data_IF_514000918650
#
_entry.id   IF_514000918650
#
_cell.length_a   1.000
_cell.length_b   1.000
_cell.length_c   1.000
_cell.angle_alpha   90.00
_cell.angle_beta   90.00
_cell.angle_gamma   90.00
#
_symmetry.space_group_name_H-M   'P 1'
#
loop_
_entity.id
_entity.type
_entity.pdbx_description
1 polymer ?
#
# COMPACT_ATOMS: atom_id res chain seq x y z
N UNK A 1 25.28 25.69 21.97
CA UNK A 1 24.43 25.48 21.07
C UNK A 1 23.44 24.40 21.30
N UNK A 2 22.29 24.30 21.69
CA UNK A 2 21.60 22.71 21.52
C UNK A 2 21.66 22.16 19.91
N UNK A 3 22.08 20.50 20.44
CA UNK A 3 22.01 19.70 19.10
C UNK A 3 20.67 19.23 18.86
N UNK A 4 20.17 20.12 17.96
CA UNK A 4 19.14 20.18 16.74
C UNK A 4 18.78 18.15 16.90
N UNK A 5 17.87 17.56 17.15
CA UNK A 5 17.45 15.89 17.34
C UNK A 5 17.51 15.67 15.94
N UNK A 6 18.60 15.08 15.67
CA UNK A 6 19.19 14.21 14.46
C UNK A 6 17.78 12.80 14.08
N UNK A 7 17.78 12.39 15.10
CA UNK A 7 16.75 11.76 15.41
C UNK A 7 15.25 11.72 14.27
N UNK A 8 14.91 12.65 13.85
CA UNK A 8 13.81 13.10 12.97
C UNK A 8 13.81 13.90 11.86
N UNK A 9 15.25 14.20 11.25
CA UNK A 9 15.66 14.69 10.08
C UNK A 9 14.57 14.33 8.99
N UNK A 10 15.33 12.55 8.58
CA UNK A 10 14.44 12.16 7.53
C UNK A 10 13.32 12.13 7.34
N UNK A 11 12.18 11.76 8.58
CA UNK A 11 10.80 11.88 8.73
C UNK A 11 10.48 13.34 8.61
N UNK A 12 10.75 14.25 8.79
CA UNK A 12 10.84 15.77 8.60
C UNK A 12 10.68 16.21 7.45
N UNK A 13 11.57 15.52 6.50
CA UNK A 13 12.03 15.84 5.23
C UNK A 13 10.84 15.25 4.37
N UNK A 14 10.34 13.81 4.52
CA UNK A 14 9.63 12.97 3.83
C UNK A 14 7.87 14.13 4.50
N UNK A 15 7.87 14.63 5.60
CA UNK A 15 6.57 15.12 6.18
C UNK A 15 6.27 15.99 4.90
N UNK A 16 7.38 16.86 5.22
CA UNK A 16 7.51 18.34 4.16
C UNK A 16 7.12 17.89 2.61
N UNK A 17 7.67 17.18 2.16
CA UNK A 17 7.43 16.67 0.51
C UNK A 17 6.35 16.23 0.47
N UNK A 18 5.74 15.26 1.39
CA UNK A 18 4.47 14.83 0.68
C UNK A 18 3.17 15.75 1.21
N UNK A 19 3.21 16.94 1.79
CA UNK A 19 2.37 18.31 2.31
C UNK A 19 2.69 18.98 1.20
N UNK A 20 3.68 19.02 0.31
CA UNK A 20 4.21 19.98 -0.59
C UNK A 20 3.68 19.68 -2.11
N UNK A 21 3.94 17.68 -1.84
CA UNK A 21 3.27 17.24 -3.27
C UNK A 21 1.96 17.29 -3.52
N UNK A 22 0.99 17.83 -2.37
CA UNK A 22 -0.47 17.43 -2.12
C UNK A 22 -0.86 19.10 -2.53
N UNK A 23 -0.35 20.13 -2.06
CA UNK A 23 -0.48 21.24 -2.21
C UNK A 23 -0.21 22.04 -3.42
N UNK A 24 0.71 21.56 -3.81
CA UNK A 24 1.07 22.32 -5.46
C UNK A 24 1.44 21.26 -6.14
N UNK A 25 1.47 20.41 -6.19
CA UNK A 25 1.83 19.18 -7.30
C UNK A 25 3.50 18.86 -7.25
N UNK A 26 3.64 17.09 -7.35
CA UNK A 26 4.66 16.78 -8.14
C UNK A 26 6.17 17.95 -8.48
N UNK A 27 5.52 17.94 -9.67
CA UNK A 27 6.14 19.20 -10.76
C UNK A 27 6.75 20.56 -10.34
N UNK A 28 5.88 20.73 -9.40
CA UNK A 28 6.30 22.45 -9.04
C UNK A 28 6.70 22.05 -7.69
N UNK A 29 7.32 21.14 -7.04
CA UNK A 29 7.53 20.99 -6.13
C UNK A 29 8.78 20.92 -6.15
N UNK A 30 9.90 21.41 -5.61
CA UNK A 30 11.80 21.85 -5.56
C UNK A 30 12.18 21.47 -4.42
N UNK A 31 13.30 20.76 -4.36
CA UNK A 31 14.12 20.17 -3.52
C UNK A 31 14.46 21.56 -2.60
N UNK A 32 14.78 22.60 -3.00
CA UNK A 32 14.78 24.06 -2.16
C UNK A 32 13.08 24.01 -1.19
N UNK A 33 12.01 24.08 -2.17
CA UNK A 33 10.71 23.97 -1.18
C UNK A 33 10.80 23.19 0.00
N UNK A 34 11.01 21.59 0.29
CA UNK A 34 11.07 20.48 0.84
C UNK A 34 12.38 20.59 2.13
N UNK A 35 13.50 21.56 1.54
CA UNK A 35 14.38 22.01 2.47
C UNK A 35 13.95 22.90 3.26
N UNK A 36 13.22 24.03 2.75
CA UNK A 36 12.87 25.16 3.42
C UNK A 36 11.53 24.92 4.34
N UNK A 37 10.45 23.55 3.46
CA UNK A 37 9.15 23.35 5.01
C UNK A 37 10.03 22.65 5.91
N UNK A 38 10.64 21.37 5.39
CA UNK A 38 11.15 20.40 6.94
C UNK A 38 12.22 21.36 8.16
N UNK A 39 12.90 22.51 7.32
CA UNK A 39 13.88 23.67 8.29
C UNK A 39 14.83 22.66 7.88
N UNK A 40 15.21 21.73 7.32
CA UNK A 40 16.38 21.15 6.99
C UNK A 40 17.58 21.95 6.24
N UNK A 41 18.60 21.13 5.76
CA UNK A 41 19.64 21.85 4.80
C UNK A 41 19.77 20.78 3.72
N UNK A 42 20.42 21.13 2.63
CA UNK A 42 20.78 20.54 1.19
C UNK A 42 21.30 19.83 1.32
N UNK A 43 21.95 19.09 2.05
CA UNK A 43 23.55 18.81 3.20
C UNK A 43 22.45 17.64 3.50
N UNK A 44 21.50 17.68 4.29
CA UNK A 44 20.51 17.06 5.18
C UNK A 44 19.97 16.09 3.99
N UNK A 45 19.06 16.75 3.25
CA UNK A 45 18.40 16.03 2.22
C UNK A 45 19.01 14.93 1.62
N UNK A 46 20.55 15.54 0.80
CA UNK A 46 21.51 14.77 -0.29
C UNK A 46 21.92 13.33 0.52
N UNK A 47 21.65 13.75 1.79
CA UNK A 47 22.29 12.54 3.00
C UNK A 47 21.45 11.44 3.10
N UNK A 48 20.00 11.89 2.94
CA UNK A 48 18.78 10.63 2.73
C UNK A 48 18.06 10.35 1.43
N UNK A 49 18.38 10.72 0.78
CA UNK A 49 17.62 10.89 -1.02
C UNK A 49 18.46 11.05 -1.83
N UNK A 50 18.76 10.55 -3.06
CA UNK A 50 19.19 11.42 -4.40
C UNK A 50 19.04 12.03 -5.01
N UNK A 51 17.91 12.42 -4.57
CA UNK A 51 16.99 13.24 -5.36
C UNK A 51 14.85 13.40 -5.03
N UNK A 52 14.36 14.56 -5.69
CA UNK A 52 12.79 14.19 -5.31
C UNK A 52 12.64 12.68 -5.74
N UNK A 53 13.07 12.04 -6.60
CA UNK A 53 12.31 11.08 -7.00
C UNK A 53 12.50 10.15 -6.32
N UNK A 54 13.37 9.58 -4.92
CA UNK A 54 13.88 9.06 -4.42
C UNK A 54 12.69 8.65 -2.80
N UNK A 55 11.90 10.11 -2.79
CA UNK A 55 11.23 10.67 -1.76
C UNK A 55 9.59 10.03 -2.38
N UNK A 56 9.30 9.14 -3.71
CA UNK A 56 8.01 8.95 -3.85
C UNK A 56 8.16 7.48 -3.73
N UNK A 57 9.37 6.52 -3.36
CA UNK A 57 9.29 5.30 -2.78
C UNK A 57 8.78 5.40 -1.44
N UNK A 58 8.59 6.59 -0.74
CA UNK A 58 7.90 6.70 0.65
C UNK A 58 6.66 6.81 0.58
N UNK A 59 5.54 6.82 -0.38
CA UNK A 59 4.63 6.67 -0.38
C UNK A 59 4.35 4.99 0.11
N UNK A 60 4.82 4.01 0.18
CA UNK A 60 4.88 3.19 0.66
C UNK A 60 4.65 2.61 1.87
N UNK A 61 5.04 3.87 2.59
CA UNK A 61 5.21 3.83 3.98
C UNK A 61 3.96 4.49 4.11
N UNK A 62 3.34 5.49 3.35
CA UNK A 62 1.74 6.26 4.01
C UNK A 62 0.81 5.09 3.91
N UNK A 63 0.63 4.24 2.86
CA UNK A 63 0.14 2.73 2.84
C UNK A 63 0.05 1.89 4.05
N UNK A 64 1.33 1.94 4.59
CA UNK A 64 2.01 0.90 5.78
C UNK A 64 0.98 1.41 6.84
N UNK A 65 1.04 2.87 7.37
CA UNK A 65 0.66 3.78 8.35
C UNK A 65 -1.03 3.59 8.21
N UNK A 66 -1.59 3.44 6.82
CA UNK A 66 -3.19 3.20 6.73
C UNK A 66 -3.35 1.91 7.31
N UNK A 67 -2.53 1.01 6.21
CA UNK A 67 -2.59 -0.88 7.41
C UNK A 67 -2.66 -0.73 8.85
N UNK A 68 -1.64 -0.11 9.11
CA UNK A 68 -1.38 -0.15 11.00
C UNK A 68 -2.68 0.38 11.52
N UNK A 69 -3.48 1.86 11.26
CA UNK A 69 -4.28 2.24 11.43
C UNK A 69 -5.80 1.17 11.65
N UNK A 70 -5.93 0.60 10.41
CA UNK A 70 -6.81 -0.82 10.33
C UNK A 70 -6.94 -1.68 10.67
N UNK A 71 -5.64 -1.97 11.65
CA UNK A 71 -5.54 -3.55 12.25
C UNK A 71 -6.39 -3.64 13.38
N UNK A 72 -6.77 -2.65 14.14
CA UNK A 72 -7.16 -3.07 14.70
C UNK A 72 -8.65 -2.53 14.66
N UNK A 73 -9.41 -2.16 13.51
CA UNK A 73 -10.72 -2.32 13.08
C UNK A 73 -11.26 -4.25 12.86
N UNK A 74 -9.94 -4.31 12.37
CA UNK A 74 -10.47 -5.86 11.91
C UNK A 74 -10.75 -6.95 13.28
N UNK A 75 -12.03 -7.39 12.73
CA UNK A 75 -13.04 -8.17 14.56
C UNK A 75 -12.10 -9.57 14.01
N UNK A 76 -12.26 -10.03 14.94
CA UNK A 76 -12.18 -11.17 15.18
C UNK A 76 -13.09 -12.78 14.09
N UNK A 77 -14.32 -11.90 14.49
CA UNK A 77 -15.82 -12.72 14.06
C UNK A 77 -15.83 -12.57 12.51
N UNK A 78 -15.22 -11.25 11.89
CA UNK A 78 -15.05 -11.92 10.26
C UNK A 78 -13.95 -12.82 10.01
N UNK A 79 -14.37 -13.49 8.86
CA UNK A 79 -13.23 -14.27 7.99
C UNK A 79 -12.37 -13.51 7.64
N UNK A 80 -11.51 -14.44 6.70
CA UNK A 80 -9.99 -13.70 6.12
C UNK A 80 -10.49 -13.34 4.68
N UNK A 81 -11.57 -13.40 4.21
CA UNK A 81 -12.17 -13.06 2.76
C UNK A 81 -12.53 -11.51 3.29
N UNK A 82 -13.24 -11.72 4.12
CA UNK A 82 -13.81 -9.89 4.64
C UNK A 82 -12.29 -9.04 4.89
N UNK A 83 -11.99 -9.98 5.59
CA UNK A 83 -10.68 -8.84 5.74
C UNK A 83 -9.79 -8.75 5.15
N UNK A 84 -9.70 -9.33 4.01
CA UNK A 84 -9.13 -9.15 2.75
C UNK A 84 -9.62 -7.84 1.76
N UNK A 85 -10.82 -8.03 1.54
CA UNK A 85 -11.67 -7.59 1.06
C UNK A 85 -11.93 -5.82 1.64
N UNK A 86 -12.13 -5.62 3.27
CA UNK A 86 -11.98 -4.38 3.80
C UNK A 86 -11.01 -3.84 3.77
N UNK A 87 -9.63 -4.53 3.62
CA UNK A 87 -8.61 -3.71 3.79
C UNK A 87 -8.36 -3.37 2.12
N UNK A 88 -8.23 -4.02 1.83
CA UNK A 88 -8.48 -3.66 -0.09
C UNK A 88 -9.52 -2.26 -0.01
N UNK A 89 -10.81 -2.34 0.04
CA UNK A 89 -11.94 -0.67 0.04
C UNK A 89 -11.13 0.14 1.25
N UNK A 90 -10.71 -0.14 1.80
CA UNK A 90 -10.21 0.83 2.76
C UNK A 90 -8.86 1.71 2.39
N UNK A 91 -7.99 0.91 1.32
CA UNK A 91 -6.63 1.31 1.21
C UNK A 91 -7.10 2.05 -0.36
N UNK A 92 -8.11 1.62 -1.31
CA UNK A 92 -8.26 2.18 -2.84
C UNK A 92 -9.31 3.15 -2.21
N UNK A 93 -10.20 3.06 -1.08
CA UNK A 93 -11.15 4.37 -0.54
C UNK A 93 -10.10 5.52 -0.37
N UNK A 94 -8.99 5.43 0.45
CA UNK A 94 -7.96 6.59 0.71
C UNK A 94 -7.09 7.00 -0.57
N UNK A 95 -6.83 5.81 -1.86
CA UNK A 95 -6.09 6.60 -2.77
C UNK A 95 -6.88 7.52 -3.60
N UNK A 96 -8.03 6.88 -4.21
CA UNK A 96 -9.35 7.61 -5.14
C UNK A 96 -9.63 8.85 -4.55
N UNK A 97 -9.47 9.16 -3.12
CA UNK A 97 -9.83 10.21 -2.18
C UNK A 97 -8.81 11.42 -2.20
N UNK A 98 -7.56 10.64 -1.73
CA UNK A 98 -6.81 11.59 -1.49
C UNK A 98 -5.13 11.60 -2.44
N UNK A 99 -5.31 10.59 -3.30
CA UNK A 99 -3.45 10.56 -3.75
C UNK A 99 -3.88 10.63 -5.65
N UNK A 100 -3.17 11.66 -5.56
CA UNK A 100 -3.45 12.67 -6.88
C UNK A 100 -2.82 11.15 -8.02
N UNK A 101 -3.52 11.15 -9.21
CA UNK A 101 -2.72 10.13 -10.03
C UNK A 101 -1.68 9.95 -10.36
N UNK A 102 -1.28 11.50 -10.94
CA UNK A 102 0.43 11.67 -10.90
C UNK A 102 1.14 10.87 -10.04
N UNK A 103 0.85 11.41 -9.00
CA UNK A 103 1.71 11.14 -7.87
C UNK A 103 1.72 9.03 -8.24
N UNK A 104 0.68 8.47 -8.26
CA UNK A 104 1.01 7.12 -7.52
C UNK A 104 1.59 6.41 -9.35
N UNK A 105 0.58 7.06 -10.69
CA UNK A 105 1.53 6.81 -11.93
C UNK A 105 3.30 7.26 -11.96
N UNK A 106 3.40 7.91 -11.11
CA UNK A 106 5.38 8.42 -10.73
C UNK A 106 6.02 6.87 -9.89
N UNK A 107 5.15 6.95 -9.03
CA UNK A 107 4.99 5.95 -7.63
C UNK A 107 5.84 4.19 -8.68
N UNK A 108 4.45 4.19 -9.67
CA UNK A 108 4.53 2.60 -10.35
C UNK A 108 5.77 2.67 -11.44
N UNK A 109 5.60 3.86 -12.15
CA UNK A 109 6.47 4.42 -12.95
C UNK A 109 8.14 4.30 -12.52
N UNK A 110 8.12 4.92 -11.10
CA UNK A 110 9.93 4.50 -10.52
C UNK A 110 10.15 3.00 -10.19
N UNK A 111 9.15 2.59 -9.81
CA UNK A 111 9.88 0.71 -9.38
C UNK A 111 9.73 0.73 -10.28
N UNK A 112 9.74 0.50 -11.83
CA UNK A 112 9.60 -0.40 -13.10
C UNK A 112 11.41 -0.06 -13.17
N UNK A 113 11.68 0.94 -13.24
CA UNK A 113 12.73 2.11 -13.92
C UNK A 113 14.05 1.69 -12.42
N UNK A 114 14.13 1.59 -11.74
CA UNK A 114 15.17 1.94 -10.55
C UNK A 114 15.41 0.06 -10.56
N UNK A 115 16.56 0.22 -10.45
CA UNK A 115 17.52 -0.75 -10.56
C UNK A 115 17.96 -1.23 -9.13
N UNK A 116 17.31 -0.56 -8.43
CA UNK A 116 18.10 -0.93 -6.41
C UNK A 116 16.89 -1.79 -5.87
N UNK A 117 16.56 -1.64 -4.40
CA UNK A 117 15.55 -2.26 -3.61
C UNK A 117 13.80 -1.36 -4.37
N UNK A 118 13.32 -2.29 -4.88
CA UNK A 118 11.78 -1.89 -5.38
C UNK A 118 10.60 -2.01 -3.56
N UNK A 119 10.42 -0.73 -2.98
CA UNK A 119 9.97 -0.47 -2.03
C UNK A 119 8.33 -1.45 -2.26
N UNK A 120 7.64 -1.23 -2.90
CA UNK A 120 6.63 -1.92 -3.30
C UNK A 120 6.41 -3.61 -2.99
N UNK A 121 7.57 -4.19 -2.98
CA UNK A 121 8.16 -5.71 -3.08
C UNK A 121 8.88 -6.07 -2.23
N UNK A 122 8.80 -5.22 -1.07
CA UNK A 122 9.48 -4.98 0.10
C UNK A 122 8.42 -6.42 1.20
N UNK A 123 9.29 -7.59 1.18
CA UNK A 123 8.30 -8.13 2.04
C UNK A 123 8.24 -7.92 3.41
N UNK A 124 9.19 -6.98 4.22
CA UNK A 124 9.51 -6.79 5.48
C UNK A 124 8.25 -5.69 6.02
N UNK A 125 7.23 -5.21 5.15
CA UNK A 125 6.32 -4.10 4.90
C UNK A 125 5.07 -4.58 5.68
N UNK A 126 4.47 -3.41 6.60
CA UNK A 126 3.78 -3.95 7.42
C UNK A 126 2.40 -4.62 6.69
N UNK A 127 2.15 -4.05 5.47
CA UNK A 127 1.20 -4.60 4.53
C UNK A 127 1.68 -5.80 3.91
N UNK A 128 2.46 -6.70 3.91
CA UNK A 128 3.10 -7.90 3.85
C UNK A 128 3.12 -9.19 5.41
N UNK A 129 3.34 -8.38 5.89
CA UNK A 129 3.14 -9.38 7.14
C UNK A 129 1.26 -9.21 7.73
N UNK A 130 0.58 -8.27 7.77
CA UNK A 130 -0.47 -8.42 7.55
C UNK A 130 -1.05 -9.79 7.18
N UNK A 131 -1.55 -9.42 5.44
CA UNK A 131 -1.53 -10.64 4.66
C UNK A 131 -1.26 -11.55 5.17
N UNK A 132 -0.07 -11.89 5.49
CA UNK A 132 0.78 -13.52 5.66
C UNK A 132 -0.33 -14.07 6.75
N UNK A 133 -0.26 -13.14 7.99
CA UNK A 133 -0.94 -13.49 9.15
C UNK A 133 -2.75 -13.64 8.97
N UNK A 134 -3.19 -12.99 8.29
CA UNK A 134 -4.86 -13.16 8.26
C UNK A 134 -4.88 -14.43 7.26
N UNK A 135 -4.07 -14.65 5.97
CA UNK A 135 -3.60 -15.92 4.94
C UNK A 135 -3.97 -17.01 6.06
N UNK A 136 -2.96 -17.24 6.75
CA UNK A 136 -2.25 -18.35 7.09
C UNK A 136 -3.24 -18.28 8.70
N UNK A 137 -3.88 -17.56 8.98
CA UNK A 137 -5.18 -17.92 9.90
C UNK A 137 -6.44 -18.24 9.01
N UNK A 138 -6.56 -18.09 8.55
CA UNK A 138 -7.82 -18.14 7.52
C UNK A 138 -7.65 -19.69 6.35
N UNK A 139 -6.46 -19.94 6.37
CA UNK A 139 -6.47 -21.52 6.20
C UNK A 139 -6.14 -22.64 7.53
N UNK A 140 -6.25 -21.95 8.65
CA UNK A 140 -6.07 -22.56 9.75
C UNK A 140 -7.57 -22.70 10.46
N UNK A 141 -7.84 -21.81 9.93
CA UNK A 141 -9.33 -21.88 10.39
C UNK A 141 -10.67 -23.10 9.23
N UNK A 142 -9.70 -23.22 8.17
CA UNK A 142 -10.92 -23.61 7.26
C UNK A 142 -11.41 -22.93 6.30
N UNK A 143 -10.91 -21.58 6.20
CA UNK A 143 -11.94 -21.16 5.33
C UNK A 143 -11.42 -20.51 3.87
N UNK A 144 -10.11 -20.65 4.17
CA UNK A 144 -9.00 -20.34 2.78
C UNK A 144 -8.17 -22.17 2.05
N UNK A 145 -8.35 -22.03 1.28
CA UNK A 145 -7.78 -23.68 0.38
C UNK A 145 -5.92 -23.57 1.09
N UNK A 146 -6.13 -24.91 1.23
CA UNK A 146 -4.75 -25.35 1.63
C UNK A 146 -3.73 -25.54 0.70
N UNK A 147 -4.35 -26.21 -0.36
CA UNK A 147 -3.56 -26.14 -1.67
C UNK A 147 -2.65 -25.55 -2.06
N UNK A 148 -2.42 -24.42 -1.84
CA UNK A 148 -1.25 -23.09 -1.98
C UNK A 148 -0.71 -22.88 -1.06
N UNK A 149 0.18 -22.13 -1.07
CA UNK A 149 0.98 -22.21 0.75
C UNK A 149 0.88 -20.20 0.72
N UNK A 150 0.51 -19.79 2.02
CA UNK A 150 0.19 -17.93 2.31
C UNK A 150 1.23 -17.75 1.42
N UNK A 151 2.54 -18.03 1.15
CA UNK A 151 3.18 -16.87 0.27
C UNK A 151 2.92 -17.16 -1.31
N UNK A 152 1.58 -17.58 -1.75
CA UNK A 152 0.81 -17.95 -3.06
C UNK A 152 -0.03 -17.19 -3.55
N UNK A 153 -0.63 -17.27 -2.24
CA UNK A 153 -2.19 -16.40 -2.12
C UNK A 153 -1.69 -15.15 -1.75
N UNK A 154 -0.70 -14.58 -1.10
CA UNK A 154 0.07 -12.92 -0.65
C UNK A 154 0.39 -13.18 -1.97
N UNK A 155 1.34 -13.43 -2.58
CA UNK A 155 1.51 -12.94 -4.00
C UNK A 155 0.96 -12.82 -5.14
N UNK A 156 -0.72 -13.67 -5.43
CA UNK A 156 -1.39 -13.50 -6.13
C UNK A 156 -2.37 -11.91 -5.50
N UNK A 157 -2.73 -11.87 -4.37
CA UNK A 157 -3.65 -10.84 -3.87
C UNK A 157 -2.95 -9.49 -4.29
N UNK A 158 -1.74 -9.40 -3.59
CA UNK A 158 -0.60 -8.40 -4.22
C UNK A 158 -0.41 -8.26 -5.53
N UNK A 159 -0.33 -9.24 -6.65
CA UNK A 159 -0.57 -8.59 -8.15
C UNK A 159 -2.00 -8.32 -8.57
N UNK A 160 -2.76 -8.74 -7.98
CA UNK A 160 -4.15 -8.49 -8.16
C UNK A 160 -4.19 -6.69 -7.57
N UNK A 161 -4.23 -6.26 -6.75
CA UNK A 161 -3.83 -4.75 -6.11
C UNK A 161 -3.23 -4.02 -6.53
N UNK A 162 -1.98 -4.33 -7.53
CA UNK A 162 -1.01 -3.48 -8.10
C UNK A 162 -1.49 -3.68 -9.75
N UNK A 163 -1.90 -4.55 -10.24
CA UNK A 163 -2.84 -4.65 -11.56
C UNK A 163 -3.81 -3.34 -11.54
N UNK A 164 -5.12 -3.34 -11.17
CA UNK A 164 -5.90 -2.87 -10.59
C UNK A 164 -5.27 -1.30 -10.73
N UNK A 165 -3.94 -0.85 -9.49
CA UNK A 165 -3.70 0.94 -9.66
C UNK A 165 -3.19 1.05 -11.08
N UNK A 166 -2.13 -0.34 -11.63
CA UNK A 166 -1.63 0.29 -13.14
C UNK A 166 -2.44 0.72 -13.83
N UNK A 167 -3.97 -0.56 -14.01
CA UNK A 167 -4.71 -0.20 -15.09
C UNK A 167 -5.44 1.21 -14.58
N UNK A 168 -6.43 1.51 -13.72
CA UNK A 168 -6.54 2.93 -13.53
C UNK A 168 -5.81 3.65 -13.81
N UNK A 169 -4.30 3.89 -13.51
CA UNK A 169 -3.16 4.86 -13.90
C UNK A 169 -3.65 4.82 -15.56
N UNK A 170 -3.30 3.91 -15.92
CA UNK A 170 -3.71 4.07 -17.38
C UNK A 170 -5.03 4.33 -18.51
N UNK A 171 -5.87 4.20 -17.42
CA UNK A 171 -6.86 4.46 -17.78
C UNK A 171 -7.53 6.18 -17.43
N UNK A 172 -6.16 6.86 -16.94
CA UNK A 172 -6.16 8.34 -16.35
C UNK A 172 -7.17 8.60 -15.47
N UNK A 173 -7.60 7.56 -14.59
CA UNK A 173 -8.61 7.76 -13.35
C UNK A 173 -9.98 8.31 -14.03
N UNK A 174 -10.20 7.67 -15.32
CA UNK A 174 -11.66 7.20 -16.04
C UNK A 174 -12.82 6.99 -14.96
N UNK A 175 -12.49 5.95 -14.21
CA UNK A 175 -13.64 5.11 -13.36
C UNK A 175 -13.22 5.00 -11.94
N UNK A 176 -14.13 4.87 -10.92
CA UNK A 176 -13.91 5.17 -9.47
C UNK A 176 -13.39 4.01 -8.95
N UNK A 177 -12.03 3.70 -8.70
CA UNK A 177 -11.01 2.87 -8.07
C UNK A 177 -11.53 1.90 -7.11
N UNK A 178 -12.63 2.32 -6.04
CA UNK A 178 -13.28 1.91 -4.72
C UNK A 178 -14.16 1.45 -5.39
N UNK A 179 -15.03 2.01 -6.18
CA UNK A 179 -16.28 1.53 -6.86
C UNK A 179 -15.99 -0.28 -7.52
N UNK A 180 -14.77 -0.24 -8.29
CA UNK A 180 -14.78 -1.12 -9.03
C UNK A 180 -14.06 -2.23 -8.48
N UNK A 181 -13.44 -1.64 -7.51
CA UNK A 181 -12.77 -2.69 -6.57
C UNK A 181 -13.67 -3.33 -5.97
N UNK A 182 -14.48 -2.51 -5.27
CA UNK A 182 -15.53 -3.21 -4.52
C UNK A 182 -16.62 -4.39 -5.08
N UNK A 183 -16.83 -4.19 -6.37
CA UNK A 183 -17.36 -5.28 -7.05
C UNK A 183 -16.58 -6.42 -7.70
N UNK A 184 -15.47 -6.20 -8.06
CA UNK A 184 -14.56 -7.50 -8.40
C UNK A 184 -13.44 -7.65 -7.22
N UNK A 185 -13.38 -7.10 -5.79
CA UNK A 185 -12.06 -7.94 -5.25
C UNK A 185 -13.27 -8.99 -4.80
N UNK A 186 -14.55 -8.99 -4.51
CA UNK A 186 -15.16 -10.56 -3.74
C UNK A 186 -14.80 -11.54 -4.71
N UNK A 187 -15.80 -11.65 -5.73
CA UNK A 187 -15.21 -12.22 -6.89
C UNK A 187 -13.65 -13.13 -7.02
N UNK A 188 -12.94 -11.99 -6.87
CA UNK A 188 -11.39 -12.60 -6.74
C UNK A 188 -11.02 -13.38 -5.89
N UNK A 189 -11.41 -12.75 -4.68
CA UNK A 189 -10.56 -13.39 -3.20
C UNK A 189 -11.75 -14.96 -3.00
N UNK A 190 -13.29 -15.26 -3.55
CA UNK A 190 -14.14 -16.21 -3.87
C UNK A 190 -13.02 -17.66 -3.72
N UNK A 191 -12.40 -17.19 -5.48
CA UNK A 191 -11.58 -18.23 -5.93
C UNK A 191 -10.41 -18.65 -4.76
N UNK A 192 -10.33 -17.83 -3.74
CA UNK A 192 -9.17 -18.74 -2.53
C UNK A 192 -10.29 -19.03 -1.31
N UNK A 193 -11.36 -19.35 -1.54
CA UNK A 193 -12.25 -19.87 -0.48
C UNK A 193 -12.09 -21.68 -0.51
N UNK A 194 -12.05 -22.08 0.59
CA UNK A 194 -12.12 -23.57 0.91
C UNK A 194 -13.32 -24.24 0.76
N UNK A 195 -13.58 -24.93 -0.99
CA UNK A 195 -14.93 -25.23 -1.54
C UNK A 195 -14.79 -26.75 -0.48
N UNK A 196 -14.24 -27.39 0.05
CA UNK A 196 -14.34 -28.39 0.97
C UNK A 196 -14.51 -28.43 1.97
N UNK A 197 -15.05 -27.11 2.48
CA UNK A 197 -15.68 -26.62 3.71
C UNK A 197 -16.84 -26.43 3.55
N UNK A 198 -17.86 -26.17 2.31
CA UNK A 198 -19.27 -26.22 2.31
C UNK A 198 -19.83 -27.48 2.18
N UNK A 199 -18.98 -28.29 1.14
CA UNK A 199 -19.46 -30.10 0.89
C UNK A 199 -19.35 -30.62 2.12
N UNK A 200 -18.92 -30.51 3.40
CA UNK A 200 -19.27 -31.13 4.78
C UNK A 200 -20.55 -30.84 5.55
N UNK A 201 -20.49 -29.60 5.36
CA UNK A 201 -22.33 -29.00 6.39
C UNK A 201 -23.61 -29.05 5.63
N UNK A 202 -23.25 -29.46 3.71
CA UNK A 202 -24.48 -29.82 3.54
C UNK A 202 -24.89 -31.57 3.66
N UNK A 203 -23.93 -32.28 3.87
CA UNK A 203 -24.10 -34.00 4.00
C UNK A 203 -24.14 -34.25 5.45
N UNK A 204 -24.65 -33.45 6.11
CA UNK A 204 -25.25 -33.89 7.58
C UNK A 204 -26.28 -33.64 8.08
#
# INVERSE_FOLDING_TARGET
MPRKNTRNTKGRIISAAWKLFYEQGYEDTTIEDIVFESETSKGSFYHYFDGKDALLGTLSNVFDEKYEELIPALSPDQDAIEKLAFLNHELFAMIDGGISLDLLARLLSTQLLTRGEKHLLDRNRTYFKLLRKIIAEGQRAGQLRADRTVNEIVKAYALWERALLYDWCLCGGEYSLVAYTDAMTPTFLESWRNVDADRKETAE
#
